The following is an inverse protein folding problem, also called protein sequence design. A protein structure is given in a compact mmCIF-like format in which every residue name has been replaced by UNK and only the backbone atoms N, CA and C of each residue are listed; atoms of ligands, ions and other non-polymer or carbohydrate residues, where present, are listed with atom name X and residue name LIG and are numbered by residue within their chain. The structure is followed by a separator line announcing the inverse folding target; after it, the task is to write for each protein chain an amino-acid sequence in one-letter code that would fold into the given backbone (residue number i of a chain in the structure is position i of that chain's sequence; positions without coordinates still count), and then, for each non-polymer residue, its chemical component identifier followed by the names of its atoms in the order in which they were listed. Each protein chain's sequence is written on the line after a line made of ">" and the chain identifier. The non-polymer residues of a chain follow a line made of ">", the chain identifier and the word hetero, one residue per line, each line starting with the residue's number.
data_IF_289795792239
#
_entry.id   IF_289795792239
#
_cell.length_a   1.000
_cell.length_b   1.000
_cell.length_c   1.000
_cell.angle_alpha   90.00
_cell.angle_beta   90.00
_cell.angle_gamma   90.00
#
_symmetry.space_group_name_H-M   'P 1'
#
loop_
_entity.id
_entity.type
_entity.pdbx_description
1 polymer ?
#
# COMPACT_ATOMS: atom_id res chain seq x y z
N UNK A 1 6.12 -16.68 -15.18
CA UNK A 1 6.95 -16.57 -13.76
C UNK A 1 6.95 -15.23 -13.41
N UNK A 2 5.84 -14.69 -13.02
CA UNK A 2 5.32 -14.04 -11.67
C UNK A 2 6.53 -13.17 -10.68
N UNK A 3 7.52 -12.43 -10.64
CA UNK A 3 8.42 -12.02 -9.70
C UNK A 3 7.29 -10.98 -8.71
N UNK A 4 7.23 -11.86 -7.43
CA UNK A 4 6.59 -11.09 -5.87
C UNK A 4 7.08 -10.79 -5.26
N UNK A 5 7.64 -9.32 -5.41
CA UNK A 5 8.29 -8.39 -4.28
C UNK A 5 7.69 -8.53 -2.74
N UNK A 6 8.36 -8.81 -1.40
CA UNK A 6 7.58 -8.51 -0.47
C UNK A 6 8.52 -7.35 -0.41
N UNK A 7 7.46 -6.36 0.20
CA UNK A 7 8.19 -4.69 0.66
C UNK A 7 8.65 -4.53 2.01
N UNK A 8 7.63 -5.51 2.87
CA UNK A 8 7.87 -5.17 3.90
C UNK A 8 8.04 -6.40 4.91
N UNK A 9 8.70 -6.61 6.02
CA UNK A 9 9.32 -8.27 6.51
C UNK A 9 8.64 -7.62 8.15
N UNK A 10 8.35 -8.64 8.97
CA UNK A 10 7.86 -8.38 10.24
C UNK A 10 7.13 -7.48 10.74
N UNK A 11 5.61 -7.25 9.79
CA UNK A 11 4.52 -6.06 10.19
C UNK A 11 3.67 -6.81 11.02
N UNK A 12 3.80 -5.92 12.58
CA UNK A 12 3.20 -6.93 13.73
C UNK A 12 1.38 -7.49 13.47
N UNK A 13 0.68 -5.90 12.58
CA UNK A 13 -0.45 -6.82 12.17
C UNK A 13 -0.84 -6.54 10.60
N UNK A 14 -1.83 -7.13 10.20
CA UNK A 14 -2.25 -7.28 9.28
C UNK A 14 -2.58 -5.44 8.75
N UNK A 15 -3.39 -4.87 9.95
CA UNK A 15 -3.64 -3.27 9.36
C UNK A 15 -2.50 -2.52 9.11
N UNK A 16 -1.27 -2.95 9.77
CA UNK A 16 -0.21 -1.60 9.69
C UNK A 16 0.13 -2.54 8.41
N UNK A 17 0.71 -3.65 7.89
CA UNK A 17 1.06 -4.09 6.67
C UNK A 17 -0.04 -3.10 5.38
N UNK A 18 -0.97 -3.13 5.85
CA UNK A 18 -1.90 -2.46 4.74
C UNK A 18 -1.99 -1.31 5.20
N UNK A 19 -1.78 0.13 6.01
CA UNK A 19 -1.64 0.98 5.95
C UNK A 19 0.01 1.53 5.43
N UNK A 20 0.72 0.56 5.75
CA UNK A 20 2.68 0.83 4.64
C UNK A 20 2.47 0.44 3.17
N UNK A 21 1.49 -0.65 2.83
CA UNK A 21 1.40 -0.46 1.26
C UNK A 21 -0.01 0.26 0.85
N UNK A 22 -0.45 1.26 1.47
CA UNK A 22 -1.23 2.16 0.97
C UNK A 22 -0.05 3.49 1.01
N UNK A 23 0.90 3.74 1.98
CA UNK A 23 1.42 4.67 1.97
C UNK A 23 2.35 5.08 0.91
N UNK A 24 3.29 3.11 0.54
CA UNK A 24 4.03 3.34 -0.16
C UNK A 24 3.22 3.39 -1.74
N UNK A 25 1.99 3.36 -2.19
CA UNK A 25 1.63 3.39 -3.33
C UNK A 25 0.96 5.02 -3.47
N UNK A 26 1.54 5.81 -2.77
CA UNK A 26 0.65 7.30 -2.66
C UNK A 26 2.24 7.57 -2.81
N UNK A 27 3.20 7.31 -2.07
CA UNK A 27 4.28 8.12 -2.33
C UNK A 27 4.74 7.83 -3.95
N UNK A 28 4.91 6.64 -4.19
CA UNK A 28 5.04 5.84 -6.05
C UNK A 28 4.23 7.28 -6.64
N UNK A 29 3.13 7.38 -6.75
CA UNK A 29 2.46 7.96 -7.77
C UNK A 29 2.77 9.11 -7.35
N UNK A 30 3.21 9.89 -6.44
CA UNK A 30 3.90 11.57 -6.28
C UNK A 30 5.02 11.43 -7.37
N UNK A 31 6.27 10.62 -6.62
CA UNK A 31 7.46 10.37 -7.53
C UNK A 31 7.30 10.19 -9.27
N UNK A 32 5.93 9.24 -9.46
CA UNK A 32 6.09 9.13 -10.74
C UNK A 32 5.16 10.33 -11.26
N UNK A 33 4.58 11.63 -10.35
CA UNK A 33 4.05 12.67 -10.92
C UNK A 33 2.54 12.66 -11.38
N UNK A 34 1.88 11.25 -10.89
CA UNK A 34 0.23 10.87 -11.30
C UNK A 34 -0.45 11.91 -10.52
N UNK A 35 -1.37 12.89 -11.32
CA UNK A 35 -2.72 13.32 -11.12
C UNK A 35 -3.68 12.87 -10.16
N UNK A 36 -3.32 11.96 -10.01
CA UNK A 36 -4.78 10.62 -9.55
C UNK A 36 -4.22 9.34 -9.29
N UNK A 37 -4.21 9.03 -7.80
CA UNK A 37 -4.11 7.37 -7.44
C UNK A 37 -5.28 6.98 -7.01
N UNK A 38 -5.46 6.21 -7.56
CA UNK A 38 -6.62 5.43 -6.77
C UNK A 38 -6.31 3.64 -6.72
N UNK A 39 -5.96 3.39 -5.33
CA UNK A 39 -5.92 2.40 -4.79
C UNK A 39 -6.90 1.42 -4.22
N UNK A 40 -7.24 -0.03 -5.00
CA UNK A 40 -8.42 -0.44 -4.25
C UNK A 40 -7.68 -1.61 -3.27
N UNK A 41 -8.27 -2.17 -2.65
CA UNK A 41 -8.40 -2.79 -1.64
C UNK A 41 -9.15 -4.12 -1.50
N UNK A 42 -8.71 -5.15 -1.41
CA UNK A 42 -9.53 -6.46 -0.96
C UNK A 42 -9.95 -6.17 0.44
N UNK A 43 -9.37 -6.00 1.48
CA UNK A 43 -9.65 -5.90 2.77
C UNK A 43 -10.08 -4.83 3.65
N UNK A 44 -11.03 -5.12 4.37
CA UNK A 44 -12.29 -3.92 4.97
C UNK A 44 -11.52 -3.53 6.05
N UNK A 45 -9.85 -2.98 6.44
CA UNK A 45 -9.15 -2.50 7.04
C UNK A 45 -9.59 -1.70 6.82
N UNK A 46 -10.45 -0.99 7.87
CA UNK A 46 -10.98 0.79 7.97
C UNK A 46 -9.73 1.32 8.26
N UNK A 47 -8.84 2.20 7.34
CA UNK A 47 -8.50 3.41 7.47
C UNK A 47 -9.06 5.09 8.10
N UNK A 48 -9.57 5.27 9.28
CA UNK A 48 -10.02 6.41 9.88
C UNK A 48 -9.04 7.46 9.75
N UNK A 49 -9.10 8.54 9.18
CA UNK A 49 -8.95 9.85 9.04
C UNK A 49 -8.38 10.13 10.45
#
# INVERSE_FOLDING_TARGET
>A
MGSRMIINYHIPTPFAAEALACLQRVQMGLDLRFKKVVVERDNLIMIKK
#
